data_IF_299626160989
#
_entry.id   IF_299626160989
#
_cell.length_a   1.000
_cell.length_b   1.000
_cell.length_c   1.000
_cell.angle_alpha   90.00
_cell.angle_beta   90.00
_cell.angle_gamma   90.00
#
_symmetry.space_group_name_H-M   'P 1'
#
loop_
_entity.id
_entity.type
_entity.pdbx_description
1 polymer ?
#
# COMPACT_ATOMS: atom_id res chain seq x y z
N UNK A 1 -3.46 -26.12 -4.38
CA UNK A 1 -2.87 -25.90 -5.32
C UNK A 1 -1.75 -25.14 -5.49
N UNK A 2 -0.43 -25.90 -5.35
CA UNK A 2 1.38 -25.14 -5.13
C UNK A 2 1.37 -24.73 -6.65
N UNK A 3 1.72 -23.74 -7.06
CA UNK A 3 2.21 -23.03 -8.20
C UNK A 3 3.74 -23.03 -8.13
N UNK A 4 3.82 -23.70 -9.28
CA UNK A 4 5.02 -24.01 -9.47
C UNK A 4 5.58 -22.78 -9.97
N UNK A 5 6.98 -22.44 -8.94
CA UNK A 5 7.89 -20.96 -9.42
C UNK A 5 8.62 -20.99 -10.51
N UNK A 6 9.21 -19.77 -11.06
CA UNK A 6 9.47 -19.69 -11.97
C UNK A 6 11.41 -20.22 -11.57
N UNK A 7 11.61 -19.77 -10.81
CA UNK A 7 12.78 -20.33 -9.70
C UNK A 7 12.99 -22.11 -9.86
N UNK A 8 12.05 -22.65 -9.59
CA UNK A 8 11.58 -24.39 -9.71
C UNK A 8 11.79 -24.62 -10.98
N UNK A 9 11.50 -24.29 -11.96
CA UNK A 9 11.33 -24.47 -13.10
C UNK A 9 12.81 -24.07 -13.79
N UNK A 10 13.64 -22.86 -13.49
CA UNK A 10 14.76 -23.13 -13.84
C UNK A 10 16.02 -23.92 -13.51
N UNK A 11 15.90 -24.11 -12.29
CA UNK A 11 16.61 -25.14 -11.62
C UNK A 11 16.40 -26.38 -11.71
N UNK A 12 15.06 -27.34 -12.83
CA UNK A 12 14.72 -28.23 -13.34
C UNK A 12 15.59 -28.31 -14.71
N UNK A 13 15.37 -26.84 -15.39
CA UNK A 13 16.02 -26.75 -16.70
C UNK A 13 17.21 -27.29 -16.78
N UNK A 14 17.85 -26.47 -15.81
CA UNK A 14 19.05 -26.57 -15.30
C UNK A 14 19.68 -27.95 -15.22
N UNK A 15 19.25 -28.52 -14.42
CA UNK A 15 19.37 -29.98 -14.04
C UNK A 15 19.38 -30.82 -15.07
N UNK A 16 18.45 -30.60 -15.83
CA UNK A 16 18.21 -31.52 -17.36
C UNK A 16 19.50 -31.11 -18.42
N UNK A 17 20.19 -29.89 -18.86
CA UNK A 17 20.75 -29.21 -19.49
C UNK A 17 22.16 -30.06 -18.86
N UNK A 18 22.51 -29.86 -17.90
CA UNK A 18 24.02 -30.37 -16.82
C UNK A 18 24.18 -32.13 -17.31
N UNK A 19 22.83 -32.46 -17.16
CA UNK A 19 22.69 -34.39 -17.34
C UNK A 19 22.71 -34.40 -18.86
N UNK A 20 22.28 -33.94 -19.58
CA UNK A 20 22.66 -33.58 -20.97
C UNK A 20 23.83 -34.15 -21.66
N UNK A 21 24.83 -33.07 -21.13
CA UNK A 21 25.74 -32.25 -21.35
C UNK A 21 26.91 -33.70 -21.91
N UNK A 22 26.88 -34.79 -21.46
CA UNK A 22 28.18 -35.45 -21.40
C UNK A 22 27.76 -36.43 -22.05
N UNK A 23 26.16 -36.60 -22.53
CA UNK A 23 25.35 -37.74 -23.68
C UNK A 23 25.31 -37.07 -24.79
N UNK A 24 25.51 -35.34 -24.80
CA UNK A 24 25.34 -34.92 -26.17
C UNK A 24 26.98 -35.24 -27.41
N UNK A 25 27.31 -35.96 -26.88
CA UNK A 25 28.44 -36.73 -27.84
C UNK A 25 27.89 -38.06 -28.53
N UNK A 26 27.19 -38.73 -27.99
CA UNK A 26 26.58 -40.38 -28.15
C UNK A 26 24.73 -39.58 -29.21
N UNK A 27 24.14 -38.52 -28.58
CA UNK A 27 23.23 -37.79 -29.04
C UNK A 27 23.30 -36.54 -29.54
N UNK A 28 23.95 -36.55 -30.96
CA UNK A 28 24.30 -35.61 -31.64
C UNK A 28 22.80 -34.60 -32.13
N UNK A 29 21.97 -35.10 -32.45
CA UNK A 29 20.72 -34.63 -33.02
C UNK A 29 19.92 -34.06 -31.77
N UNK A 30 20.14 -34.24 -30.68
CA UNK A 30 19.69 -33.54 -29.17
C UNK A 30 20.67 -31.97 -29.24
N UNK A 31 21.70 -32.04 -30.03
CA UNK A 31 22.71 -30.77 -29.65
C UNK A 31 21.80 -29.67 -29.77
N UNK A 32 21.00 -29.27 -31.14
CA UNK A 32 20.34 -28.21 -31.36
C UNK A 32 19.20 -27.75 -30.15
N UNK A 33 18.39 -29.13 -29.31
CA UNK A 33 17.51 -28.67 -28.87
C UNK A 33 18.43 -28.28 -26.95
N UNK A 34 19.35 -28.69 -26.71
CA UNK A 34 20.30 -28.57 -25.90
C UNK A 34 20.50 -26.78 -25.60
N UNK A 35 21.38 -26.02 -27.08
CA UNK A 35 21.40 -24.95 -26.87
C UNK A 35 20.22 -24.28 -27.14
N UNK A 36 19.16 -24.52 -27.57
CA UNK A 36 18.16 -23.84 -27.28
C UNK A 36 17.70 -23.87 -25.64
N UNK A 37 17.79 -24.99 -24.91
CA UNK A 37 16.88 -24.98 -23.69
C UNK A 37 17.97 -24.47 -22.71
N UNK A 38 19.48 -24.35 -23.02
CA UNK A 38 20.50 -23.01 -22.30
C UNK A 38 19.96 -21.62 -22.72
N UNK A 39 19.55 -20.84 -23.93
CA UNK A 39 19.20 -20.03 -24.03
C UNK A 39 17.93 -19.53 -23.53
N UNK A 40 16.58 -20.66 -23.15
CA UNK A 40 15.62 -20.14 -22.32
C UNK A 40 16.18 -20.06 -20.96
N UNK A 41 17.14 -20.93 -20.38
CA UNK A 41 17.62 -21.02 -19.34
C UNK A 41 17.98 -19.60 -18.79
N UNK A 42 18.97 -18.72 -19.87
CA UNK A 42 19.81 -17.69 -19.83
C UNK A 42 18.46 -16.45 -19.62
N UNK A 43 17.55 -16.42 -20.81
CA UNK A 43 16.51 -15.25 -20.91
C UNK A 43 15.35 -15.54 -19.47
N UNK A 44 15.04 -16.86 -18.93
CA UNK A 44 14.34 -16.94 -17.78
C UNK A 44 14.95 -16.00 -16.57
N UNK A 45 16.41 -16.33 -16.16
CA UNK A 45 16.93 -15.78 -15.25
C UNK A 45 16.95 -14.53 -15.50
N UNK A 46 17.43 -13.32 -16.67
CA UNK A 46 17.42 -12.39 -17.17
C UNK A 46 16.18 -11.45 -16.68
N UNK A 47 15.00 -12.77 -17.12
CA UNK A 47 13.72 -12.27 -16.50
C UNK A 47 12.84 -12.14 -15.06
N UNK A 48 14.00 -13.10 -14.65
CA UNK A 48 13.51 -12.56 -12.92
C UNK A 48 14.68 -11.46 -12.02
N UNK A 49 15.42 -11.70 -12.66
CA UNK A 49 16.64 -10.32 -12.25
C UNK A 49 15.69 -9.10 -12.37
N UNK A 50 15.18 -8.66 -13.64
CA UNK A 50 14.71 -7.87 -14.32
C UNK A 50 13.41 -7.41 -13.56
N UNK A 51 12.27 -8.37 -13.14
CA UNK A 51 11.61 -8.65 -12.18
C UNK A 51 11.92 -8.09 -10.90
N UNK A 52 12.97 -8.39 -10.25
CA UNK A 52 13.28 -8.04 -9.25
C UNK A 52 13.58 -6.60 -9.03
N UNK A 53 14.39 -6.34 -10.00
CA UNK A 53 14.43 -4.80 -10.08
C UNK A 53 13.41 -3.88 -10.53
N UNK A 54 12.68 -3.96 -11.23
CA UNK A 54 11.15 -3.56 -11.30
C UNK A 54 10.35 -3.18 -10.21
N UNK A 55 10.53 -4.39 -9.07
CA UNK A 55 9.85 -4.72 -7.89
C UNK A 55 10.30 -3.30 -7.07
N UNK A 56 11.89 -3.18 -7.19
CA UNK A 56 12.12 -2.29 -6.33
C UNK A 56 11.97 -0.68 -6.41
N UNK A 57 12.56 -1.06 -7.94
CA UNK A 57 11.79 0.87 -8.57
C UNK A 57 10.49 0.87 -8.18
N UNK A 58 9.72 0.23 -8.48
CA UNK A 58 7.65 0.77 -7.91
C UNK A 58 8.28 0.61 -6.23
N UNK A 59 8.80 0.21 -5.43
CA UNK A 59 8.61 0.10 -4.07
C UNK A 59 9.35 1.68 -3.91
N UNK A 60 10.35 1.97 -4.53
CA UNK A 60 11.05 3.42 -4.71
C UNK A 60 10.16 4.38 -4.78
N UNK A 61 9.20 4.38 -5.88
CA UNK A 61 8.39 5.37 -6.65
C UNK A 61 7.34 5.36 -5.64
N UNK A 62 6.67 4.29 -5.40
CA UNK A 62 5.51 4.06 -4.00
C UNK A 62 5.81 5.01 -3.04
N UNK A 63 7.41 4.97 -2.34
CA UNK A 63 7.54 5.75 -1.10
C UNK A 63 7.79 7.25 -1.21
N UNK A 64 8.26 7.53 -2.42
CA UNK A 64 8.84 9.09 -2.98
C UNK A 64 7.14 9.57 -3.33
N UNK A 65 6.34 9.19 -3.80
CA UNK A 65 5.03 9.28 -3.82
C UNK A 65 4.54 10.23 -2.44
N UNK A 66 4.31 8.82 -1.43
CA UNK A 66 3.85 8.92 -0.08
C UNK A 66 4.95 10.13 0.13
N UNK A 67 5.69 10.32 0.45
CA UNK A 67 6.14 11.46 1.06
C UNK A 67 6.25 12.76 0.23
N UNK A 68 5.93 12.63 -1.47
CA UNK A 68 5.24 14.08 -1.64
C UNK A 68 3.87 14.39 -1.20
N UNK A 69 3.17 13.64 -1.09
CA UNK A 69 1.41 13.34 -0.57
C UNK A 69 1.95 14.65 1.01
N UNK A 70 2.85 13.66 1.67
CA UNK A 70 2.38 13.94 2.84
C UNK A 70 3.27 15.43 2.81
N UNK A 71 4.20 15.83 2.29
CA UNK A 71 4.97 17.60 2.44
C UNK A 71 3.77 18.44 1.80
N UNK A 72 2.76 17.92 0.18
CA UNK A 72 1.80 18.88 0.09
C UNK A 72 1.04 18.87 0.47
N UNK A 73 0.39 18.06 1.65
CA UNK A 73 -0.56 17.94 2.61
C UNK A 73 -0.55 19.07 4.06
N UNK A 74 1.09 19.03 4.33
CA UNK A 74 1.53 19.89 5.42
C UNK A 74 1.57 20.94 4.87
N UNK A 75 2.12 21.44 3.79
CA UNK A 75 2.19 23.08 2.84
C UNK A 75 0.98 23.44 2.36
N UNK A 76 -0.08 22.55 2.11
CA UNK A 76 -0.97 22.97 1.60
C UNK A 76 -1.67 23.44 3.08
N UNK A 77 -1.85 22.77 4.69
CA UNK A 77 -2.37 23.27 5.49
C UNK A 77 -2.30 24.44 6.18
N UNK A 78 -0.58 24.86 6.31
CA UNK A 78 0.04 25.97 6.35
C UNK A 78 -0.37 27.12 5.54
N UNK A 79 -0.30 26.71 4.40
CA UNK A 79 -1.11 28.12 3.35
C UNK A 79 -2.38 28.31 3.69
N UNK A 80 -3.26 27.79 3.98
CA UNK A 80 -4.49 27.88 4.08
C UNK A 80 -4.70 28.15 5.71
N UNK A 81 -4.22 27.82 6.72
CA UNK A 81 -3.49 28.84 8.18
C UNK A 81 -3.34 30.46 7.65
N UNK A 82 -1.99 30.07 6.97
CA UNK A 82 -1.83 31.53 6.89
C UNK A 82 -2.88 33.03 5.56
N UNK A 83 -3.26 31.91 4.96
CA UNK A 83 -4.55 32.46 4.17
C UNK A 83 -5.97 33.28 5.20
N UNK A 84 -6.52 32.11 6.01
CA UNK A 84 -7.34 32.35 7.05
C UNK A 84 -6.81 33.38 8.15
N UNK A 85 -5.43 33.81 8.77
CA UNK A 85 -5.11 34.58 9.19
C UNK A 85 -5.23 35.90 8.84
N UNK A 86 -5.14 35.94 7.49
CA UNK A 86 -4.80 36.98 6.91
C UNK A 86 -6.47 37.67 6.07
N UNK A 87 -6.89 36.76 5.75
CA UNK A 87 -8.42 37.57 5.27
C UNK A 87 -9.82 36.87 6.46
N UNK A 88 -8.96 36.37 7.80
CA UNK A 88 -10.05 35.84 8.24
C UNK A 88 -11.01 34.66 8.50
N UNK A 89 -11.19 34.26 9.64
CA UNK A 89 -11.63 32.83 9.47
C UNK A 89 -12.69 32.37 8.77
N UNK A 90 -14.36 33.60 8.99
CA UNK A 90 -15.34 33.18 8.16
C UNK A 90 -15.00 34.03 7.28
N UNK A 91 -14.25 34.02 6.42
CA UNK A 91 -14.14 35.37 4.83
C UNK A 91 -14.51 34.02 3.76
N UNK A 92 -15.73 34.83 3.22
CA UNK A 92 -16.07 33.53 2.03
C UNK A 92 -14.68 33.60 0.85
N UNK A 93 -14.14 35.26 0.83
CA UNK A 93 -13.02 34.82 -0.25
C UNK A 93 -11.85 33.51 -0.10
N UNK A 94 -12.20 33.30 1.08
CA UNK A 94 -11.14 31.74 1.28
C UNK A 94 -11.28 30.82 0.55
N UNK A 95 -12.98 30.59 -0.20
CA UNK A 95 -13.55 29.69 -0.91
C UNK A 95 -13.14 29.61 -2.50
N UNK A 96 -12.22 30.80 -2.86
CA UNK A 96 -11.90 31.00 -4.18
C UNK A 96 -10.69 30.37 -3.89
N UNK A 97 -9.64 29.74 -3.07
CA UNK A 97 -8.53 29.57 -2.57
C UNK A 97 -8.40 27.78 -2.02
N UNK A 98 -9.62 27.43 -2.43
CA UNK A 98 -9.96 26.21 -2.36
C UNK A 98 -9.71 26.11 -0.71
N UNK A 99 -9.82 27.17 0.60
CA UNK A 99 -10.01 26.49 1.31
C UNK A 99 -11.51 26.79 2.39
N UNK A 100 -11.46 26.06 3.15
CA UNK A 100 -13.28 26.27 3.85
C UNK A 100 -13.31 27.22 4.92
N UNK A 101 -13.86 28.26 4.96
CA UNK A 101 -13.96 28.71 5.85
C UNK A 101 -14.05 27.93 7.48
N UNK A 102 -14.24 28.72 8.53
CA UNK A 102 -14.21 27.94 9.69
C UNK A 102 -15.65 27.96 10.14
N UNK A 103 -16.99 27.40 9.73
CA UNK A 103 -17.85 27.53 10.44
C UNK A 103 -17.78 27.37 11.98
N UNK A 104 -18.69 28.48 12.71
CA UNK A 104 -18.77 27.98 13.48
C UNK A 104 -19.77 26.38 13.84
N UNK A 105 -19.14 25.63 15.17
CA UNK A 105 -19.46 24.50 15.68
C UNK A 105 -20.91 24.39 16.02
N UNK A 106 -22.33 24.52 15.71
CA UNK A 106 -23.70 24.43 16.31
C UNK A 106 -22.86 23.85 17.39
N UNK A 107 -23.02 24.33 18.61
CA UNK A 107 -23.15 23.49 20.17
C UNK A 107 -24.80 22.94 20.17
N UNK A 108 -24.43 21.57 19.97
CA UNK A 108 -26.31 20.62 20.15
C UNK A 108 -26.55 21.10 21.80
N UNK A 109 -28.16 21.29 21.42
CA UNK A 109 -28.30 21.70 23.15
C UNK A 109 -28.29 20.67 23.90
N UNK A 110 -27.80 21.07 25.21
CA UNK A 110 -28.09 19.10 26.40
C UNK A 110 -29.44 18.86 25.93
N UNK A 111 -29.41 17.36 25.93
CA UNK A 111 -30.51 16.78 25.69
C UNK A 111 -30.92 16.41 27.05
N UNK A 112 -32.34 17.01 27.35
CA UNK A 112 -33.10 16.74 28.47
C UNK A 112 -32.55 15.35 29.36
N UNK A 113 -31.89 15.49 30.34
CA UNK A 113 -31.98 14.27 30.89
C UNK A 113 -32.97 14.03 31.96
N UNK A 114 -33.81 12.61 31.73
CA UNK A 114 -34.73 12.32 33.10
C UNK A 114 -34.19 12.24 33.94
N UNK A 115 -35.20 13.00 34.95
CA UNK A 115 -34.76 12.93 36.57
C UNK A 115 -34.98 11.46 36.62
N UNK A 116 -34.01 11.26 37.54
CA UNK A 116 -34.49 9.62 38.36
C UNK A 116 -35.85 9.73 39.51
N UNK A 117 -36.33 8.50 39.43
CA UNK A 117 -38.09 8.57 39.83
C UNK A 117 -37.36 8.17 41.24
N UNK A 118 -37.84 8.46 42.55
CA UNK A 118 -37.99 8.47 44.06
C UNK A 118 -37.73 7.43 44.23
N UNK A 119 -37.17 6.91 45.16
CA UNK A 119 -36.63 5.51 45.72
C UNK A 119 -38.15 4.84 46.49
N UNK A 120 -38.17 3.73 46.43
CA UNK A 120 -39.64 3.05 47.20
C UNK A 120 -39.41 2.88 48.68
N UNK A 121 -40.36 2.95 49.19
CA UNK A 121 -40.29 2.90 51.02
C UNK A 121 -40.20 1.85 51.50
N UNK A 122 -39.12 2.03 52.32
CA UNK A 122 -38.83 0.42 53.26
C UNK A 122 -40.04 0.57 54.21
N UNK A 123 -39.77 -0.94 54.85
CA UNK A 123 -40.41 -1.63 55.84
C UNK A 123 -39.64 -1.28 56.96
N UNK A 124 -40.58 -0.79 58.20
CA UNK A 124 -40.36 -0.64 59.54
C UNK A 124 -40.37 -1.60 60.24
N UNK A 125 -39.28 -2.66 60.71
CA UNK A 125 -39.23 -3.16 61.54
C UNK A 125 -39.13 -2.37 62.68
N UNK A 126 -40.55 -2.98 63.47
CA UNK A 126 -40.71 -2.86 64.59
C UNK A 126 -40.40 -3.52 65.75
N UNK A 127 -39.56 -3.31 67.16
CA UNK A 127 -39.26 -4.21 68.30
C UNK A 127 -40.16 -4.53 68.80
#
# INVERSE_FOLDING_TARGET
>A
MATITVAKLISDWELLHTALQPHLTDLPFLKDQATQLEGLIADAKGMDTKQQDLRGSLQETVRQRKDLEKRGKVLHSQLAAMLRGSFGFDNQTLLGFGVKPRRPRKKKAPADIPQPAPPPPHPSTQQ
#
